data_IF_592776891094
#
_entry.id   IF_592776891094
#
_cell.length_a   1.000
_cell.length_b   1.000
_cell.length_c   1.000
_cell.angle_alpha   90.00
_cell.angle_beta   90.00
_cell.angle_gamma   90.00
#
_symmetry.space_group_name_H-M   'P 1'
#
loop_
_entity.id
_entity.type
_entity.pdbx_description
1 polymer ?
#
# COMPACT_ATOMS: atom_id res chain seq x y z
N UNK A 1 -46.53 -27.30 -61.91
CA UNK A 1 -46.60 -26.31 -61.06
C UNK A 1 -45.84 -26.84 -59.71
N UNK A 2 -44.33 -26.59 -59.85
CA UNK A 2 -43.50 -27.28 -58.53
C UNK A 2 -43.08 -26.02 -57.55
N UNK A 3 -43.77 -25.48 -56.51
CA UNK A 3 -43.10 -24.87 -55.59
C UNK A 3 -41.46 -25.17 -55.15
N UNK A 4 -40.56 -24.61 -55.34
CA UNK A 4 -39.26 -25.11 -54.80
C UNK A 4 -39.21 -23.80 -53.38
N UNK A 5 -39.08 -24.27 -52.04
CA UNK A 5 -39.03 -23.88 -51.10
C UNK A 5 -37.84 -23.11 -50.34
N UNK A 6 -37.05 -22.30 -51.09
CA UNK A 6 -35.54 -22.66 -50.60
C UNK A 6 -35.59 -21.71 -48.85
N UNK A 7 -35.31 -23.34 -48.07
CA UNK A 7 -34.51 -22.84 -46.84
C UNK A 7 -33.70 -22.19 -46.99
N UNK A 8 -33.80 -21.13 -46.19
CA UNK A 8 -32.31 -20.04 -46.11
C UNK A 8 -32.31 -20.47 -44.72
N UNK A 9 -30.59 -21.32 -44.74
CA UNK A 9 -29.96 -21.51 -43.17
C UNK A 9 -29.14 -20.22 -42.97
N UNK A 10 -29.91 -19.67 -41.59
CA UNK A 10 -29.09 -18.58 -40.88
C UNK A 10 -28.07 -19.02 -39.69
N UNK A 11 -26.92 -18.89 -40.45
CA UNK A 11 -25.47 -19.50 -39.55
C UNK A 11 -25.55 -18.32 -38.60
N UNK A 12 -26.06 -18.14 -37.75
CA UNK A 12 -25.82 -17.24 -36.09
C UNK A 12 -24.19 -17.76 -36.14
N UNK A 13 -23.27 -16.64 -36.83
CA UNK A 13 -21.92 -17.24 -36.13
C UNK A 13 -21.88 -16.88 -34.54
N UNK A 14 -21.70 -17.50 -33.43
CA UNK A 14 -21.18 -16.65 -32.51
C UNK A 14 -20.21 -17.13 -32.28
N UNK A 15 -19.74 -15.26 -32.75
CA UNK A 15 -18.53 -14.60 -31.88
C UNK A 15 -17.80 -14.70 -30.68
N UNK A 16 -16.73 -15.36 -30.01
CA UNK A 16 -16.63 -15.76 -29.26
C UNK A 16 -16.24 -14.24 -28.44
N UNK A 17 -17.45 -13.27 -27.49
CA UNK A 17 -16.93 -12.41 -26.71
C UNK A 17 -15.72 -12.58 -26.00
N UNK A 18 -15.20 -12.57 -26.59
CA UNK A 18 -13.73 -12.08 -25.50
C UNK A 18 -14.03 -11.02 -24.10
N UNK A 19 -14.79 -11.55 -23.78
CA UNK A 19 -14.52 -11.05 -21.92
C UNK A 19 -13.33 -9.91 -22.12
N UNK A 20 -13.48 -8.58 -22.17
CA UNK A 20 -11.81 -7.77 -21.77
C UNK A 20 -11.82 -8.22 -20.53
N UNK A 21 -10.60 -9.25 -19.91
CA UNK A 21 -10.25 -9.46 -18.98
C UNK A 21 -9.99 -7.59 -18.64
N UNK A 22 -10.38 -7.71 -17.35
CA UNK A 22 -10.19 -6.52 -16.28
C UNK A 22 -9.30 -6.46 -15.98
N UNK A 23 -8.35 -5.48 -16.63
CA UNK A 23 -7.17 -5.24 -16.61
C UNK A 23 -6.98 -4.75 -15.05
N UNK A 24 -7.13 -6.00 -14.26
CA UNK A 24 -6.28 -5.89 -12.50
C UNK A 24 -4.83 -5.04 -12.94
N UNK A 25 -4.56 -3.85 -12.33
CA UNK A 25 -3.45 -3.56 -12.50
C UNK A 25 -2.70 -3.82 -11.34
N UNK A 26 -1.01 -4.15 -11.24
CA UNK A 26 -0.42 -4.38 -10.60
C UNK A 26 -0.25 -2.88 -9.46
N UNK A 27 -0.14 -3.47 -8.27
CA UNK A 27 -0.48 -2.45 -7.26
C UNK A 27 0.85 -2.59 -6.30
N UNK A 28 1.19 -1.54 -6.53
CA UNK A 28 2.77 -0.71 -5.75
C UNK A 28 2.83 0.16 -4.32
N UNK A 29 2.96 -0.20 -3.91
CA UNK A 29 2.38 1.01 -2.18
C UNK A 29 3.65 0.97 -1.40
N UNK A 30 4.39 2.01 -2.22
CA UNK A 30 5.68 2.57 -0.92
C UNK A 30 4.90 3.23 0.59
N UNK A 31 5.71 3.21 1.79
CA UNK A 31 5.74 4.22 2.65
C UNK A 31 6.73 4.39 3.05
N UNK A 32 7.11 6.04 3.59
CA UNK A 32 8.45 6.11 4.87
C UNK A 32 7.53 6.43 5.99
N UNK A 33 8.18 6.33 7.03
CA UNK A 33 7.59 6.45 8.16
C UNK A 33 7.97 7.57 8.61
N UNK A 34 7.17 8.46 9.98
CA UNK A 34 7.52 9.51 10.27
C UNK A 34 8.40 10.44 9.69
N UNK A 35 7.64 10.93 8.36
CA UNK A 35 8.34 11.72 6.71
C UNK A 35 7.12 12.61 6.77
N UNK A 36 7.75 13.95 7.55
CA UNK A 36 7.08 15.28 6.82
C UNK A 36 6.94 15.29 5.16
N UNK A 37 6.45 16.41 4.64
CA UNK A 37 6.15 16.96 3.32
C UNK A 37 8.13 17.22 3.04
N UNK A 38 9.02 16.59 3.61
CA UNK A 38 10.34 17.24 3.42
C UNK A 38 11.16 16.35 1.88
N UNK A 39 10.60 16.42 0.77
CA UNK A 39 10.62 15.91 -0.44
C UNK A 39 10.95 17.16 -1.34
N UNK A 40 11.98 17.11 -2.46
CA UNK A 40 12.45 18.41 -3.40
C UNK A 40 11.23 19.06 -4.16
N UNK A 41 10.37 17.67 -4.57
CA UNK A 41 8.73 17.98 -5.29
C UNK A 41 7.74 19.13 -4.44
N UNK A 42 8.00 18.93 -3.19
CA UNK A 42 7.16 19.82 -2.19
C UNK A 42 7.68 20.80 -1.64
N UNK A 43 9.63 21.06 -1.98
CA UNK A 43 9.86 22.80 -1.75
C UNK A 43 10.41 22.49 -1.15
N UNK A 44 11.11 21.51 -0.43
CA UNK A 44 12.38 21.31 0.28
C UNK A 44 13.21 21.75 0.09
N UNK A 45 14.42 22.86 -0.02
CA UNK A 45 15.30 22.89 -0.33
C UNK A 45 16.58 22.37 -0.32
N UNK A 46 16.84 21.19 0.91
CA UNK A 46 17.42 20.81 1.58
C UNK A 46 17.10 19.10 0.85
N UNK A 47 16.58 18.45 0.48
CA UNK A 47 16.15 17.21 0.28
C UNK A 47 16.71 17.02 -0.79
N UNK A 48 17.85 16.17 -1.31
CA UNK A 48 18.06 15.77 -2.25
C UNK A 48 17.43 14.12 -2.73
N UNK A 49 16.24 14.10 -3.41
CA UNK A 49 14.69 13.42 -3.57
C UNK A 49 14.71 13.37 -5.04
N UNK A 50 15.78 13.38 -6.30
CA UNK A 50 15.62 13.29 -7.75
C UNK A 50 14.61 11.97 -8.42
N UNK A 51 14.65 10.89 -7.56
CA UNK A 51 13.77 9.82 -8.48
C UNK A 51 12.41 10.21 -8.02
N UNK A 52 12.28 10.84 -6.69
CA UNK A 52 10.82 11.11 -6.45
C UNK A 52 10.02 12.34 -7.07
N UNK A 53 10.83 13.46 -7.41
CA UNK A 53 10.98 14.63 -7.91
C UNK A 53 11.02 14.49 -9.28
N UNK A 54 11.27 13.37 -10.09
CA UNK A 54 10.86 13.16 -11.26
C UNK A 54 9.50 12.22 -11.32
N UNK A 55 9.31 11.48 -10.25
CA UNK A 55 8.17 10.52 -10.88
C UNK A 55 7.23 11.95 -10.28
N UNK A 56 7.19 12.65 -9.15
CA UNK A 56 5.98 13.53 -9.04
C UNK A 56 5.48 14.43 -10.06
N UNK A 57 6.55 14.70 -11.15
CA UNK A 57 6.02 15.47 -12.71
C UNK A 57 5.32 14.27 -13.58
N UNK A 58 4.90 13.45 -13.12
CA UNK A 58 4.31 12.47 -14.36
C UNK A 58 2.94 11.63 -13.35
N UNK A 59 2.84 12.33 -12.26
CA UNK A 59 2.20 11.98 -11.29
C UNK A 59 0.91 12.69 -10.54
N UNK A 60 -0.22 12.35 -9.80
CA UNK A 60 -1.18 13.05 -9.39
C UNK A 60 0.00 13.60 -7.61
N UNK A 61 0.21 14.81 -7.48
CA UNK A 61 0.69 15.16 -6.22
C UNK A 61 -0.73 15.94 -5.36
N UNK A 62 -0.42 14.84 -4.23
CA UNK A 62 -1.67 15.58 -3.05
C UNK A 62 -0.72 16.32 -2.37
N UNK A 63 -1.10 17.91 -2.39
CA UNK A 63 -0.92 19.48 -1.34
C UNK A 63 -1.08 19.40 -0.37
N UNK A 64 -2.60 18.65 0.14
CA UNK A 64 -2.95 18.30 1.52
C UNK A 64 -3.31 17.32 1.73
N UNK A 65 -2.58 16.00 2.41
CA UNK A 65 -3.05 14.87 2.66
C UNK A 65 -2.32 14.86 4.12
N UNK A 66 -3.08 14.30 4.92
CA UNK A 66 -2.92 14.58 6.53
C UNK A 66 -3.54 13.18 7.07
N UNK A 67 -2.67 12.48 8.26
CA UNK A 67 -2.52 11.85 8.84
C UNK A 67 -3.61 11.95 9.45
N UNK A 68 -4.82 10.45 9.95
CA UNK A 68 -5.88 10.77 10.76
C UNK A 68 -5.35 10.81 12.35
N UNK A 69 -4.09 10.38 12.69
CA UNK A 69 -3.42 10.21 14.36
C UNK A 69 -1.82 10.27 13.65
N UNK A 70 -1.45 11.26 14.81
CA UNK A 70 0.12 11.60 14.38
C UNK A 70 0.80 10.51 15.32
N UNK A 71 0.41 8.98 15.35
CA UNK A 71 1.23 8.15 16.01
C UNK A 71 1.42 6.88 15.05
N UNK A 72 1.74 6.09 14.97
CA UNK A 72 2.08 4.84 14.11
C UNK A 72 1.10 3.98 14.15
N UNK A 73 0.91 3.06 15.15
CA UNK A 73 -0.25 2.34 15.34
C UNK A 73 -2.32 2.88 14.80
N UNK A 74 -2.50 3.51 15.51
CA UNK A 74 -3.85 4.65 15.04
C UNK A 74 -3.65 4.80 13.62
N UNK A 75 -2.87 4.94 13.33
CA UNK A 75 -2.64 5.39 11.59
C UNK A 75 -3.13 4.33 10.70
N UNK A 76 -1.61 3.41 11.27
CA UNK A 76 -1.97 2.20 10.38
C UNK A 76 -2.97 1.18 10.19
N UNK A 77 -3.44 1.52 11.61
CA UNK A 77 -4.98 0.54 11.53
C UNK A 77 -5.77 1.27 11.09
N UNK A 78 -5.65 2.83 10.94
CA UNK A 78 -6.84 3.19 9.96
C UNK A 78 -6.85 2.83 8.35
N UNK A 79 -5.32 2.90 8.02
CA UNK A 79 -5.11 2.68 6.78
C UNK A 79 -5.39 1.06 6.28
N UNK A 80 -5.14 0.19 7.24
CA UNK A 80 -5.58 -1.10 6.37
C UNK A 80 -7.07 -1.23 6.82
N UNK A 81 -7.68 -0.73 7.26
CA UNK A 81 -9.42 -1.53 7.62
C UNK A 81 -9.90 0.11 6.77
N UNK A 82 -9.76 0.94 6.75
CA UNK A 82 -10.63 2.13 6.14
C UNK A 82 -11.53 2.64 7.64
N UNK A 83 -11.11 2.42 8.25
CA UNK A 83 -12.38 3.07 9.27
C UNK A 83 -11.31 3.69 10.42
N UNK A 84 -11.91 4.97 10.71
CA UNK A 84 -11.39 5.85 11.82
C UNK A 84 -10.88 5.89 13.19
N UNK A 85 -9.77 5.42 13.23
CA UNK A 85 -9.63 5.04 15.03
C UNK A 85 -10.43 5.29 16.19
N UNK A 86 -11.03 6.63 16.21
CA UNK A 86 -12.02 7.15 17.11
C UNK A 86 -13.51 6.26 16.95
N UNK A 87 -14.04 5.82 15.84
CA UNK A 87 -14.86 4.83 15.35
C UNK A 87 -14.55 3.56 15.91
N UNK A 88 -13.33 3.34 15.61
CA UNK A 88 -12.69 1.77 16.73
C UNK A 88 -12.74 1.86 17.92
N UNK A 89 -12.64 2.98 18.58
CA UNK A 89 -12.33 3.42 20.27
C UNK A 89 -10.54 3.31 20.72
N UNK A 90 -10.05 3.05 19.40
CA UNK A 90 -8.44 3.02 19.28
C UNK A 90 -7.61 3.63 18.98
N UNK A 91 -7.95 4.88 19.28
CA UNK A 91 -7.09 6.26 19.43
C UNK A 91 -5.58 6.15 20.05
N UNK A 92 -5.88 6.07 21.00
CA UNK A 92 -4.50 5.63 22.01
C UNK A 92 -3.40 4.61 21.51
N UNK A 93 -2.05 4.73 21.30
CA UNK A 93 -0.87 4.29 21.18
C UNK A 93 -0.91 2.89 21.44
N UNK A 94 -1.41 1.70 20.60
CA UNK A 94 -0.92 0.50 21.29
C UNK A 94 -2.73 0.28 22.23
N UNK A 95 -3.77 0.29 21.48
CA UNK A 95 -4.58 -0.30 21.95
C UNK A 95 -4.92 -1.70 22.08
N UNK A 96 -5.20 -2.64 23.32
CA UNK A 96 -5.77 -3.93 23.11
C UNK A 96 -7.21 -4.14 22.70
N UNK A 97 -7.73 -3.12 22.24
CA UNK A 97 -9.30 -3.05 22.13
C UNK A 97 -9.44 -4.11 20.70
N UNK A 98 -10.38 -4.91 20.75
CA UNK A 98 -10.16 -6.07 19.94
C UNK A 98 -11.35 -5.63 18.50
N UNK A 99 -11.28 -5.99 16.96
CA UNK A 99 -11.60 -5.51 15.87
C UNK A 99 -13.21 -6.10 15.79
N UNK A 100 -14.52 -5.51 15.82
CA UNK A 100 -15.48 -5.75 15.68
C UNK A 100 -15.21 -7.17 14.29
N UNK A 101 -16.12 -8.34 14.02
CA UNK A 101 -16.10 -9.26 13.22
C UNK A 101 -15.70 -9.11 11.74
N UNK A 102 -16.79 -8.21 11.36
CA UNK A 102 -16.96 -7.56 10.23
C UNK A 102 -15.70 -6.82 9.83
N UNK A 103 -14.85 -6.17 10.59
CA UNK A 103 -13.81 -5.29 10.16
C UNK A 103 -12.42 -5.64 9.72
N UNK A 104 -12.58 -5.89 8.08
CA UNK A 104 -11.35 -6.72 7.59
C UNK A 104 -10.59 -5.56 7.18
N UNK A 105 -9.26 -6.20 7.07
CA UNK A 105 -7.91 -5.39 6.20
C UNK A 105 -8.23 -5.17 5.15
N UNK A 106 -8.60 -4.08 4.25
CA UNK A 106 -8.47 -4.06 2.98
C UNK A 106 -7.70 -4.99 2.12
N UNK A 107 -6.50 -5.20 2.08
CA UNK A 107 -5.90 -6.40 1.31
C UNK A 107 -6.57 -7.83 1.18
N UNK A 108 -7.00 -7.65 2.34
CA UNK A 108 -8.12 -8.83 2.16
C UNK A 108 -8.95 -9.09 0.85
N UNK A 109 -9.99 -7.95 0.68
CA UNK A 109 -10.90 -7.91 -0.24
C UNK A 109 -10.11 -7.85 -1.58
N UNK A 110 -9.31 -7.53 -1.97
CA UNK A 110 -8.13 -7.70 -2.77
C UNK A 110 -7.61 -9.12 -2.79
N UNK A 111 -7.18 -9.75 -2.24
CA UNK A 111 -7.51 -11.08 -2.19
C UNK A 111 -8.54 -12.05 -2.62
N UNK A 112 -9.46 -11.53 -2.13
CA UNK A 112 -11.15 -12.22 -2.45
C UNK A 112 -10.89 -11.92 -4.34
N UNK A 113 -10.32 -10.41 -4.43
CA UNK A 113 -10.72 -10.43 -6.22
C UNK A 113 -9.43 -11.31 -6.27
N UNK A 114 -8.73 -12.06 -6.33
CA UNK A 114 -7.48 -12.95 -6.89
C UNK A 114 -6.18 -11.88 -6.93
N UNK A 115 -5.96 -11.19 -6.15
CA UNK A 115 -4.99 -10.46 -5.99
C UNK A 115 -3.81 -11.13 -5.12
N UNK A 116 -2.63 -11.48 -5.15
CA UNK A 116 -1.35 -11.62 -4.30
C UNK A 116 -0.82 -10.57 -3.38
N UNK A 117 -1.19 -10.37 -2.25
CA UNK A 117 -0.73 -9.41 -1.14
C UNK A 117 0.36 -9.70 -0.58
N UNK A 118 1.18 -8.77 -0.54
CA UNK A 118 2.34 -8.81 -0.08
C UNK A 118 2.65 -7.59 1.04
N UNK A 119 3.18 -7.89 2.16
CA UNK A 119 3.65 -6.55 3.39
C UNK A 119 4.89 -7.01 3.94
N UNK A 120 6.08 -5.83 3.36
CA UNK A 120 7.73 -5.90 3.83
C UNK A 120 7.82 -4.53 4.52
N UNK A 121 7.59 -4.06 6.12
CA UNK A 121 7.42 -5.89 7.01
C UNK A 121 6.49 -4.64 7.89
N UNK A 122 6.42 -3.73 8.40
CA UNK A 122 5.88 -2.86 9.34
C UNK A 122 4.28 -3.32 8.85
N UNK A 123 3.74 -3.73 10.39
CA UNK A 123 2.58 -3.75 10.55
C UNK A 123 1.96 -2.82 11.65
N UNK A 124 1.92 -3.11 12.85
CA UNK A 124 2.04 -2.58 13.87
C UNK A 124 0.30 -1.80 14.11
N UNK A 125 -0.34 -2.88 14.33
CA UNK A 125 -1.82 -2.86 13.93
C UNK A 125 -2.60 -2.47 15.31
N UNK A 126 -3.50 -1.33 15.58
CA UNK A 126 -3.30 -1.18 16.93
C UNK A 126 -5.04 -1.55 17.70
N UNK A 127 -4.76 -2.99 17.66
CA UNK A 127 -5.89 -4.24 18.12
C UNK A 127 -5.32 -5.32 19.01
N UNK A 128 -5.99 -5.84 19.63
CA UNK A 128 -6.54 -7.65 20.09
C UNK A 128 -5.62 -8.23 19.28
N UNK A 129 -6.63 -8.14 17.81
CA UNK A 129 -7.11 -9.03 17.13
C UNK A 129 -5.96 -8.51 15.75
N UNK A 130 -4.80 -8.53 16.04
CA UNK A 130 -3.55 -7.68 15.05
C UNK A 130 -3.20 -9.43 13.66
N UNK A 131 -3.09 -10.29 14.85
CA UNK A 131 -2.39 -11.50 14.20
C UNK A 131 -3.69 -11.78 13.33
N UNK A 132 -4.77 -11.75 13.58
CA UNK A 132 -6.16 -12.26 12.35
C UNK A 132 -6.37 -11.64 11.43
N UNK A 133 -5.59 -9.95 11.62
CA UNK A 133 -5.88 -9.29 10.41
C UNK A 133 -5.01 -9.11 9.38
N UNK A 134 -3.69 -9.56 10.02
CA UNK A 134 -2.15 -9.69 9.52
C UNK A 134 -2.77 -10.93 8.38
N UNK A 135 -3.27 -11.84 9.37
CA UNK A 135 -3.72 -13.63 8.11
C UNK A 135 -4.81 -13.19 7.36
N UNK A 136 -5.48 -12.41 7.31
CA UNK A 136 -6.71 -11.94 6.70
C UNK A 136 -6.43 -11.30 5.43
N UNK A 137 -5.20 -10.45 5.81
CA UNK A 137 -4.69 -9.31 4.85
C UNK A 137 -3.74 -10.03 3.62
N UNK A 138 -2.63 -11.07 3.98
CA UNK A 138 -1.38 -10.93 3.66
C UNK A 138 -1.30 -12.53 3.25
N UNK A 139 -0.88 -12.62 1.89
CA UNK A 139 -0.46 -14.09 1.62
C UNK A 139 0.82 -14.07 2.33
N UNK A 140 1.63 -13.24 2.30
CA UNK A 140 2.89 -12.92 3.05
C UNK A 140 3.16 -11.55 3.95
N UNK A 141 3.66 -11.75 5.03
CA UNK A 141 3.80 -10.51 5.66
C UNK A 141 5.14 -10.82 6.63
N UNK A 142 6.24 -9.91 5.78
CA UNK A 142 8.12 -10.13 6.71
C UNK A 142 8.76 -9.61 5.80
N UNK A 143 10.00 -9.55 6.30
CA UNK A 143 10.98 -8.35 5.94
C UNK A 143 11.63 -8.70 4.56
N UNK A 144 11.59 -10.16 3.96
CA UNK A 144 11.66 -10.51 2.67
C UNK A 144 10.36 -10.69 2.39
N UNK A 145 8.89 -10.03 2.24
CA UNK A 145 8.02 -10.39 1.54
C UNK A 145 8.33 -9.40 0.28
N UNK A 146 7.61 -10.14 -0.63
CA UNK A 146 8.15 -9.37 -2.37
C UNK A 146 6.91 -9.87 -3.27
N UNK A 147 6.53 -9.00 -4.60
CA UNK A 147 5.49 -9.56 -5.44
C UNK A 147 6.42 -10.47 -5.84
N UNK A 148 7.39 -11.27 -6.29
CA UNK A 148 8.27 -11.93 -6.63
C UNK A 148 8.31 -13.43 -6.17
N UNK A 149 7.57 -13.54 -4.75
CA UNK A 149 6.90 -14.41 -4.20
C UNK A 149 6.44 -15.74 -4.53
N UNK A 150 7.25 -16.74 -4.64
CA UNK A 150 7.30 -18.35 -5.88
C UNK A 150 5.90 -18.69 -5.36
N UNK A 151 5.04 -18.20 -4.55
CA UNK A 151 3.92 -18.64 -4.23
C UNK A 151 2.63 -17.97 -5.04
N UNK A 152 3.17 -16.81 -5.15
CA UNK A 152 2.31 -15.81 -6.46
C UNK A 152 2.57 -16.84 -7.80
N UNK A 153 1.45 -16.95 -8.57
CA UNK A 153 1.42 -17.50 -9.94
C UNK A 153 1.79 -16.41 -10.90
N UNK A 154 2.32 -16.65 -12.03
CA UNK A 154 2.91 -15.79 -13.04
C UNK A 154 1.94 -14.72 -13.79
N UNK A 155 0.62 -14.95 -14.06
CA UNK A 155 -0.53 -14.25 -13.90
C UNK A 155 -1.12 -13.27 -13.38
N UNK A 156 -0.80 -13.57 -12.12
CA UNK A 156 -1.82 -13.10 -10.91
C UNK A 156 -1.39 -11.65 -10.57
N UNK A 157 -1.96 -10.69 -10.62
CA UNK A 157 -1.72 -9.28 -9.97
C UNK A 157 -1.26 -9.30 -8.65
N UNK A 158 -0.67 -8.50 -8.42
CA UNK A 158 -0.03 -8.00 -7.28
C UNK A 158 -0.44 -6.62 -5.79
N UNK A 159 -0.87 -7.16 -5.03
CA UNK A 159 -0.75 -5.60 -4.19
C UNK A 159 0.60 -5.69 -3.55
N UNK A 160 1.25 -4.75 -3.71
CA UNK A 160 2.58 -5.00 -3.05
C UNK A 160 3.00 -4.01 -1.99
N UNK A 161 3.30 -3.69 -0.71
CA UNK A 161 3.34 -2.76 0.20
C UNK A 161 5.02 -3.37 0.61
N UNK A 162 6.05 -1.75 0.47
CA UNK A 162 7.19 -1.78 1.18
C UNK A 162 7.05 -0.62 2.46
N UNK A 163 7.21 -0.98 3.29
CA UNK A 163 7.53 0.25 4.42
C UNK A 163 8.79 0.62 4.93
N UNK A 164 9.27 1.53 4.48
CA UNK A 164 10.73 2.29 4.29
C UNK A 164 10.96 2.71 6.08
N UNK A 165 11.76 2.35 6.76
CA UNK A 165 12.23 2.40 8.09
C UNK A 165 13.18 3.44 8.09
N UNK A 166 13.97 3.67 7.39
CA UNK A 166 15.21 4.52 7.49
C UNK A 166 14.68 5.63 8.33
N UNK A 167 13.36 6.47 7.93
CA UNK A 167 13.50 7.96 8.41
C UNK A 167 12.45 7.90 9.73
N UNK A 168 12.21 6.39 10.17
CA UNK A 168 11.91 6.04 11.45
C UNK A 168 12.34 7.08 12.29
N UNK A 169 11.41 7.69 13.87
CA UNK A 169 12.59 7.73 14.90
C UNK A 169 13.26 7.40 15.37
N UNK A 170 13.45 5.99 15.84
CA UNK A 170 14.19 5.20 16.39
C UNK A 170 16.02 4.64 15.16
N UNK A 171 15.71 5.06 14.41
CA UNK A 171 17.17 5.71 13.34
C UNK A 171 17.75 6.80 13.93
N UNK A 172 17.38 7.97 13.92
CA UNK A 172 17.73 9.46 14.48
C UNK A 172 18.04 9.03 16.08
N UNK A 173 17.45 8.40 16.28
CA UNK A 173 17.77 8.49 18.05
C UNK A 173 19.05 7.03 18.15
N UNK A 174 19.46 6.80 17.00
CA UNK A 174 20.65 5.59 17.24
C UNK A 174 21.94 6.09 16.62
N UNK A 175 21.76 7.19 15.80
CA UNK A 175 22.96 7.58 15.59
C UNK A 175 24.28 8.04 16.30
N UNK A 176 25.36 7.68 15.93
CA UNK A 176 26.76 7.96 17.07
C UNK A 176 26.68 9.39 16.43
N UNK A 177 27.00 10.68 17.90
CA UNK A 177 27.00 11.95 17.70
C UNK A 177 27.89 12.34 16.85
N UNK A 178 28.98 11.22 16.63
CA UNK A 178 30.13 12.00 15.49
C UNK A 178 29.68 11.62 13.79
N UNK A 179 28.72 10.47 13.62
CA UNK A 179 27.95 9.99 12.37
C UNK A 179 27.08 11.47 12.23
N UNK A 180 26.00 11.94 13.12
CA UNK A 180 25.25 13.46 12.88
C UNK A 180 26.33 14.33 13.28
N UNK A 181 27.34 14.82 13.07
CA UNK A 181 28.05 16.09 12.92
C UNK A 181 28.88 15.74 11.55
N UNK A 182 29.33 14.91 11.89
CA UNK A 182 30.40 14.66 9.87
C UNK A 182 29.12 14.98 9.01
N UNK A 183 28.11 14.28 9.16
CA UNK A 183 27.67 13.83 7.61
C UNK A 183 25.98 14.56 7.57
N UNK A 184 25.49 14.73 8.72
CA UNK A 184 24.17 15.75 9.10
C UNK A 184 24.54 17.01 9.04
N UNK A 185 25.10 17.47 10.37
CA UNK A 185 25.26 18.74 10.58
C UNK A 185 26.11 19.66 9.51
N UNK A 186 27.27 19.25 9.24
CA UNK A 186 27.94 19.71 8.02
C UNK A 186 27.36 20.12 7.40
N UNK A 187 26.08 19.38 6.51
CA UNK A 187 25.40 19.61 5.12
C UNK A 187 24.15 21.00 5.35
N UNK A 188 23.74 20.92 7.12
CA UNK A 188 22.90 21.95 7.35
C UNK A 188 23.08 23.52 7.01
N UNK A 189 22.62 24.72 6.73
CA UNK A 189 22.80 25.70 7.03
C UNK A 189 23.09 26.24 8.08
N UNK A 190 24.67 26.69 8.31
CA UNK A 190 24.94 27.54 9.30
C UNK A 190 23.23 28.81 9.60
N UNK A 191 23.00 28.84 10.48
CA UNK A 191 21.84 29.71 10.99
C UNK A 191 22.43 31.14 11.29
#
# INVERSE_FOLDING_TARGET
MAFYIHQILLVLAVLPIRGVASDRPNILWITAEDMSPTLGCYGDPYANTPHLDAFAKQSVRFTRAFAVSPVCSPSRSCLITGVHPVTLGSLQMRSSLPLPRHVRGFPAFLRDAGYFCTNNVKTDYNTSDAERLIAESWDTSSATAHWRDPKRKADQPFFAVFNDMVSHQSRSMVWPDASFRNHVQAQLPKA
#
